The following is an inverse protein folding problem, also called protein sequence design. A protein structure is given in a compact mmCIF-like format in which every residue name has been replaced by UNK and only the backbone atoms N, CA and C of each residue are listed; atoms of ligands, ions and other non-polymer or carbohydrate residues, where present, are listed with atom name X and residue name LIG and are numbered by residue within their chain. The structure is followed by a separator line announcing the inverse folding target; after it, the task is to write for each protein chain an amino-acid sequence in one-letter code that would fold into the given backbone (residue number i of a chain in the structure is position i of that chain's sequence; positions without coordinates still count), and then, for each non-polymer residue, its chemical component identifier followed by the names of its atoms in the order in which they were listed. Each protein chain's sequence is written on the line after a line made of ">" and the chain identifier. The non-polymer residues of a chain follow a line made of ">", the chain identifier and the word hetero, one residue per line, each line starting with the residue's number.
data_IF_210482613669
#
_entry.id   IF_210482613669
#
_cell.length_a   1.000
_cell.length_b   1.000
_cell.length_c   1.000
_cell.angle_alpha   90.00
_cell.angle_beta   90.00
_cell.angle_gamma   90.00
#
_symmetry.space_group_name_H-M   'P 1'
#
loop_
_entity.id
_entity.type
_entity.pdbx_description
1 polymer ?
#
# COMPACT_ATOMS: atom_id res chain seq x y z
N UNK A 1 14.42 14.97 17.76
CA UNK A 1 14.35 13.84 18.43
C UNK A 1 12.65 13.44 18.84
N UNK A 2 12.15 12.62 17.79
CA UNK A 2 10.60 12.66 17.78
C UNK A 2 10.14 11.55 18.89
N UNK A 3 10.99 9.96 18.41
CA UNK A 3 10.29 8.86 18.91
C UNK A 3 9.83 8.51 20.25
N UNK A 4 9.99 9.38 21.35
CA UNK A 4 9.85 8.90 22.54
C UNK A 4 8.38 9.69 22.35
N UNK A 5 8.11 10.48 21.72
CA UNK A 5 6.62 11.17 21.25
C UNK A 5 4.93 10.80 21.00
N UNK A 6 6.18 9.48 19.64
CA UNK A 6 5.10 8.65 19.08
C UNK A 6 4.71 8.13 19.90
N UNK A 7 5.22 8.12 21.10
CA UNK A 7 4.33 6.56 21.98
C UNK A 7 2.79 7.49 22.73
N UNK A 8 3.11 9.16 22.82
CA UNK A 8 1.90 9.52 23.16
C UNK A 8 0.52 9.68 22.26
N UNK A 9 0.96 9.02 20.70
CA UNK A 9 -0.32 9.13 19.63
C UNK A 9 -0.77 7.63 19.94
N UNK A 10 -0.62 6.90 20.93
CA UNK A 10 -1.32 5.32 20.86
C UNK A 10 -2.65 5.14 22.03
N UNK A 11 -3.35 5.91 21.34
CA UNK A 11 -4.57 6.02 22.15
C UNK A 11 -5.20 4.50 22.91
N UNK A 12 -4.95 3.10 21.98
CA UNK A 12 -5.32 1.52 22.32
C UNK A 12 -6.49 1.32 21.77
N UNK A 13 -7.45 2.31 21.45
CA UNK A 13 -8.33 2.12 20.55
C UNK A 13 -8.89 2.41 19.05
N UNK A 14 -8.11 3.38 18.41
CA UNK A 14 -7.72 3.33 17.17
C UNK A 14 -6.50 3.13 16.85
N UNK A 15 -5.67 3.20 17.45
CA UNK A 15 -4.27 3.21 17.19
C UNK A 15 -3.94 1.73 18.86
N UNK A 16 -3.81 0.34 18.23
CA UNK A 16 -3.58 -0.11 19.14
C UNK A 16 -2.25 -0.23 19.63
N UNK A 17 -1.14 0.04 18.96
CA UNK A 17 -0.07 -0.21 18.71
C UNK A 17 1.38 0.68 17.96
N UNK A 18 2.28 1.10 18.13
CA UNK A 18 3.20 1.68 16.90
C UNK A 18 4.52 1.63 17.30
N UNK A 19 4.94 1.13 16.53
CA UNK A 19 6.60 0.61 15.93
C UNK A 19 7.26 2.22 15.23
N UNK A 20 8.19 2.52 15.79
CA UNK A 20 9.21 2.71 15.10
C UNK A 20 10.47 1.73 15.10
N UNK A 21 10.90 1.51 13.20
CA UNK A 21 11.57 0.43 12.90
C UNK A 21 13.15 1.19 11.94
N UNK A 22 13.70 0.83 12.00
CA UNK A 22 15.16 1.31 11.42
C UNK A 22 15.68 0.15 10.28
N UNK A 23 16.35 0.90 9.32
CA UNK A 23 16.91 -0.86 8.44
C UNK A 23 17.59 -1.62 8.45
N UNK A 24 18.15 -1.91 9.58
CA UNK A 24 18.64 -2.90 10.14
C UNK A 24 17.41 -3.67 10.75
N UNK A 25 16.77 -3.44 11.13
CA UNK A 25 15.16 -4.02 11.79
C UNK A 25 15.52 -3.80 13.17
N UNK A 26 16.32 -3.38 13.92
CA UNK A 26 15.98 -2.80 15.06
C UNK A 26 14.51 -2.01 15.46
N UNK A 27 13.77 -1.98 16.89
CA UNK A 27 12.48 -1.69 16.82
C UNK A 27 12.22 -1.32 18.21
N UNK A 28 11.62 0.16 18.37
CA UNK A 28 10.75 0.31 19.21
C UNK A 28 9.34 0.40 19.54
N UNK A 29 8.52 -0.08 20.31
CA UNK A 29 7.35 -0.24 20.58
C UNK A 29 6.37 0.08 21.52
N UNK A 30 5.12 0.76 21.30
CA UNK A 30 4.55 1.01 22.32
C UNK A 30 2.68 0.74 21.81
N UNK A 31 2.15 0.17 23.14
CA UNK A 31 3.06 -0.75 23.82
C UNK A 31 3.39 -1.99 22.87
N UNK A 32 4.44 -2.95 23.38
CA UNK A 32 4.97 -4.24 22.30
C UNK A 32 3.71 -5.36 22.37
N UNK A 33 3.12 -5.59 21.26
CA UNK A 33 2.07 -6.87 21.32
C UNK A 33 3.03 -7.96 20.43
N UNK A 34 3.46 -9.25 21.17
CA UNK A 34 4.10 -9.76 20.43
C UNK A 34 3.81 -10.66 19.40
N UNK A 35 2.48 -10.86 18.60
CA UNK A 35 2.18 -10.89 17.34
C UNK A 35 2.72 -10.72 15.96
N UNK A 36 2.70 -9.11 16.45
CA UNK A 36 3.43 -7.88 15.30
C UNK A 36 4.53 -7.92 14.73
N UNK A 37 5.63 -8.69 15.29
CA UNK A 37 6.85 -8.50 15.26
C UNK A 37 7.25 -9.24 13.62
N UNK A 38 7.12 -10.60 13.58
CA UNK A 38 7.35 -11.33 12.37
C UNK A 38 6.99 -9.99 10.99
N UNK A 39 6.27 -9.52 10.91
CA UNK A 39 5.50 -8.83 9.82
C UNK A 39 5.51 -7.34 9.62
N UNK A 40 6.01 -7.00 10.99
CA UNK A 40 6.88 -5.49 10.68
C UNK A 40 8.34 -5.48 9.80
N UNK A 41 8.98 -6.63 10.19
CA UNK A 41 10.54 -6.44 9.76
C UNK A 41 10.48 -6.35 8.01
N UNK A 42 9.16 -7.57 7.76
CA UNK A 42 8.95 -7.08 6.28
C UNK A 42 8.41 -5.96 5.75
N UNK A 43 7.64 -5.58 6.16
CA UNK A 43 7.01 -4.41 5.76
C UNK A 43 8.06 -3.41 5.75
N UNK A 44 8.97 -3.18 6.58
CA UNK A 44 10.28 -2.19 7.00
C UNK A 44 11.10 -2.43 5.63
N UNK A 45 11.44 -4.05 5.30
CA UNK A 45 12.03 -3.79 4.26
C UNK A 45 11.68 -3.41 2.85
N UNK A 46 10.46 -3.76 2.31
CA UNK A 46 9.78 -2.99 1.22
C UNK A 46 9.47 -1.57 1.86
N UNK A 47 9.31 -0.87 2.52
CA UNK A 47 9.01 0.51 2.85
C UNK A 47 10.81 0.77 2.70
N UNK A 48 11.76 0.41 3.07
CA UNK A 48 13.02 0.89 2.67
C UNK A 48 13.91 0.71 1.79
N UNK A 49 13.16 -0.62 0.84
CA UNK A 49 13.67 -0.60 -0.10
C UNK A 49 12.88 0.51 -1.46
N UNK A 50 11.48 1.01 -1.14
CA UNK A 50 10.87 2.12 -1.85
C UNK A 50 11.24 3.15 -1.92
N UNK A 51 12.19 3.87 -0.18
CA UNK A 51 12.56 4.55 0.07
C UNK A 51 13.97 4.93 -0.79
N UNK A 52 14.64 3.72 -0.94
CA UNK A 52 16.16 3.56 -1.57
C UNK A 52 15.64 4.06 -3.13
N UNK A 53 15.12 3.56 -3.74
CA UNK A 53 14.44 3.43 -4.98
C UNK A 53 13.93 4.99 -5.08
N UNK A 54 13.79 6.04 -3.84
CA UNK A 54 13.32 7.60 -4.41
C UNK A 54 11.30 7.36 -4.58
N UNK A 55 10.95 6.43 -4.12
CA UNK A 55 9.46 6.24 -4.76
C UNK A 55 8.53 6.60 -3.34
N UNK A 56 8.92 6.55 -2.46
CA UNK A 56 8.07 7.31 -1.15
C UNK A 56 8.94 8.61 -0.54
N UNK A 57 8.30 9.44 -0.48
CA UNK A 57 8.89 10.80 0.37
C UNK A 57 9.05 10.65 1.69
N UNK A 58 9.76 11.42 2.30
CA UNK A 58 9.70 11.35 4.24
C UNK A 58 8.59 12.25 4.24
N UNK A 59 8.28 11.41 5.49
CA UNK A 59 7.03 12.45 6.06
C UNK A 59 5.50 12.48 5.21
N UNK A 60 5.44 12.45 3.76
CA UNK A 60 4.40 13.21 3.24
C UNK A 60 4.19 11.40 2.59
N UNK A 61 4.45 10.58 2.22
CA UNK A 61 4.29 9.19 1.59
C UNK A 61 4.14 8.17 2.89
N UNK A 62 2.92 6.92 2.27
CA UNK A 62 2.79 6.16 3.27
C UNK A 62 2.59 4.70 2.62
N UNK A 63 2.47 3.84 3.37
CA UNK A 63 2.00 2.12 3.19
C UNK A 63 1.35 1.70 3.81
N UNK A 64 -0.18 1.50 3.29
CA UNK A 64 -1.58 0.59 4.27
C UNK A 64 -1.52 -0.40 3.86
N UNK A 65 -1.32 -1.46 4.69
CA UNK A 65 -1.21 -2.77 4.57
C UNK A 65 -2.84 -3.48 5.18
N UNK A 66 -3.85 -4.10 4.23
CA UNK A 66 -5.16 -4.49 5.05
C UNK A 66 -5.08 -5.59 5.07
N UNK A 67 -5.32 -5.92 6.52
CA UNK A 67 -5.02 -7.31 7.13
C UNK A 67 -6.60 -7.66 7.75
N UNK A 68 -6.99 -8.72 7.84
CA UNK A 68 -8.80 -9.03 8.41
C UNK A 68 -8.65 -8.79 9.65
N UNK A 69 -7.46 -8.82 11.05
CA UNK A 69 -8.24 -8.27 12.22
C UNK A 69 -7.68 -7.14 11.91
N UNK A 70 -6.89 -6.55 11.81
CA UNK A 70 -6.24 -5.25 11.76
C UNK A 70 -5.59 -4.60 10.61
N UNK A 71 -5.63 -3.09 10.72
CA UNK A 71 -4.63 -2.50 9.31
C UNK A 71 -2.90 -2.31 10.02
N UNK A 72 -1.94 -2.37 8.82
CA UNK A 72 -0.53 -1.32 9.06
C UNK A 72 -0.89 -0.49 7.84
N UNK A 73 -0.96 0.65 8.70
CA UNK A 73 -0.39 1.95 8.15
C UNK A 73 1.35 2.65 8.97
N UNK A 74 2.04 2.09 7.68
CA UNK A 74 3.52 2.87 7.55
C UNK A 74 4.09 4.11 7.39
N UNK A 75 4.61 5.25 8.11
CA UNK A 75 4.98 6.72 7.63
C UNK A 75 6.43 6.24 7.21
N UNK A 76 7.10 6.48 6.66
CA UNK A 76 8.92 6.73 6.29
C UNK A 76 9.04 8.23 7.52
N UNK A 77 9.78 8.17 8.24
CA UNK A 77 10.37 9.06 8.85
C UNK A 77 11.58 9.98 9.39
N UNK A 78 12.35 8.78 8.12
CA UNK A 78 13.73 9.59 7.10
C UNK A 78 14.31 8.18 6.34
N UNK A 79 15.46 8.23 5.55
CA UNK A 79 16.05 7.47 4.90
C UNK A 79 16.24 6.36 5.38
N UNK A 80 16.16 5.82 6.67
CA UNK A 80 16.81 4.60 7.62
C UNK A 80 15.43 4.42 8.56
N UNK A 81 14.76 5.17 8.66
CA UNK A 81 13.51 4.86 10.04
C UNK A 81 12.24 4.88 9.63
N UNK A 82 11.46 4.45 9.84
CA UNK A 82 9.97 4.12 9.31
C UNK A 82 9.00 4.07 11.12
N UNK A 83 7.92 4.95 10.84
CA UNK A 83 6.93 4.42 11.60
C UNK A 83 5.50 3.79 11.14
N UNK A 84 5.06 2.30 11.78
CA UNK A 84 4.32 1.40 11.87
C UNK A 84 3.16 1.75 12.83
N UNK A 85 1.76 1.60 12.53
CA UNK A 85 0.71 1.98 13.64
C UNK A 85 -0.08 1.02 13.33
N UNK A 86 -0.42 0.44 13.90
CA UNK A 86 -1.73 -0.87 13.96
C UNK A 86 -2.86 -0.41 14.60
N UNK A 87 -3.89 0.12 13.43
CA UNK A 87 -4.98 0.76 13.35
C UNK A 87 -6.09 -0.45 13.40
N UNK A 88 -7.04 -0.33 14.50
CA UNK A 88 -8.02 -1.13 14.58
C UNK A 88 -8.96 -1.25 12.83
N UNK A 89 -9.54 -2.32 12.70
CA UNK A 89 -9.99 -2.62 11.60
C UNK A 89 -11.87 -1.93 11.72
N UNK A 90 -11.85 -1.35 12.51
CA UNK A 90 -12.90 -0.79 12.72
C UNK A 90 -12.86 0.75 12.34
N UNK A 91 -11.64 1.03 12.06
CA UNK A 91 -11.41 2.41 11.71
C UNK A 91 -10.39 2.45 10.30
N UNK A 92 -10.67 3.60 9.22
CA UNK A 92 -10.10 3.90 8.62
C UNK A 92 -8.88 4.52 8.21
N UNK A 93 -7.79 3.67 8.07
CA UNK A 93 -6.07 4.12 8.28
C UNK A 93 -5.80 4.93 7.14
N UNK A 94 -6.54 5.10 5.99
CA UNK A 94 -6.52 6.65 5.55
C UNK A 94 -6.60 7.91 5.82
N UNK A 95 -7.85 8.20 6.86
CA UNK A 95 -7.72 8.92 7.44
C UNK A 95 -7.11 9.09 8.96
N UNK A 96 -6.89 8.06 9.56
CA UNK A 96 -5.38 7.60 10.71
C UNK A 96 -4.30 7.98 9.78
N UNK A 97 -3.85 7.50 8.86
CA UNK A 97 -2.38 7.80 8.58
C UNK A 97 -2.52 9.13 8.13
N UNK A 98 -3.06 10.01 7.41
CA UNK A 98 -3.21 11.59 6.98
C UNK A 98 -3.11 12.20 7.97
N UNK A 99 -3.71 12.39 9.21
CA UNK A 99 -3.65 13.11 10.37
C UNK A 99 -2.40 12.79 11.50
N UNK A 100 -1.99 11.52 11.20
CA UNK A 100 -0.64 11.46 11.58
C UNK A 100 0.69 11.60 11.01
N UNK A 101 0.45 11.68 9.82
CA UNK A 101 1.47 12.59 8.89
C UNK A 101 1.17 14.17 8.82
N UNK A 102 -0.02 14.40 9.35
CA UNK A 102 -0.40 16.44 9.42
C UNK A 102 0.85 16.38 10.75
N UNK A 103 0.25 15.61 12.09
CA UNK A 103 1.07 15.40 13.25
C UNK A 103 2.58 16.01 13.47
N UNK A 104 3.05 14.78 12.63
CA UNK A 104 4.20 14.35 12.26
C UNK A 104 4.92 15.69 11.46
N UNK A 105 4.51 16.14 10.22
CA UNK A 105 5.02 17.06 9.20
C UNK A 105 5.05 18.58 9.85
N UNK A 106 3.86 18.94 10.98
CA UNK A 106 3.49 20.03 11.96
C UNK A 106 5.16 19.73 12.84
N UNK A 107 5.69 18.50 13.65
CA UNK A 107 6.88 18.74 14.16
C UNK A 107 8.14 18.53 13.64
N UNK A 108 8.51 18.08 12.51
CA UNK A 108 9.05 18.33 11.35
C UNK A 108 9.05 19.74 10.57
N UNK A 109 8.31 20.50 10.39
CA UNK A 109 8.31 21.87 10.25
C UNK A 109 8.69 22.61 10.98
N UNK A 110 8.60 22.42 12.43
CA UNK A 110 9.47 23.37 13.07
C UNK A 110 11.04 23.31 12.97
N UNK A 111 11.62 22.03 12.38
CA UNK A 111 12.44 22.09 11.83
C UNK A 111 13.19 21.93 10.33
N UNK A 112 12.67 22.22 9.12
CA UNK A 112 12.72 22.12 8.45
C UNK A 112 11.34 22.52 7.21
N UNK A 113 11.91 23.33 6.36
CA UNK A 113 11.61 23.86 4.92
C UNK A 113 11.54 24.19 3.31
N UNK A 114 10.81 23.58 2.68
CA UNK A 114 11.09 24.00 1.02
C UNK A 114 10.82 22.90 0.30
N UNK A 115 10.08 22.82 -0.91
CA UNK A 115 9.94 22.53 -2.51
C UNK A 115 10.00 20.98 -2.68
N UNK A 116 9.60 20.56 -3.79
CA UNK A 116 8.35 20.88 -4.71
C UNK A 116 8.73 20.45 -5.66
N UNK A 117 7.75 20.33 -6.88
CA UNK A 117 7.48 19.48 -8.39
C UNK A 117 8.09 18.77 -8.62
N UNK A 118 7.64 18.04 -10.29
CA UNK A 118 6.36 17.51 -11.33
C UNK A 118 6.70 17.37 -12.15
N UNK A 119 5.55 16.62 -12.52
CA UNK A 119 5.15 15.88 -14.00
C UNK A 119 5.55 14.92 -15.34
N UNK A 120 5.35 13.75 -15.86
CA UNK A 120 4.74 13.42 -17.36
C UNK A 120 4.34 12.29 -17.42
N UNK A 121 3.87 12.36 -19.19
CA UNK A 121 3.24 10.86 -19.68
C UNK A 121 4.00 10.17 -21.02
N UNK A 122 3.77 9.48 -21.91
CA UNK A 122 2.76 7.84 -21.33
C UNK A 122 2.98 7.12 -22.93
N UNK A 123 2.70 6.11 -23.61
CA UNK A 123 3.01 5.22 -24.79
C UNK A 123 2.19 3.47 -24.58
N UNK A 124 1.78 3.51 -25.49
CA UNK A 124 0.83 1.82 -25.77
C UNK A 124 1.04 1.13 -26.59
N UNK A 125 0.55 -0.80 -26.24
CA UNK A 125 0.42 -1.78 -26.84
C UNK A 125 -0.48 -2.39 -27.04
N UNK A 126 -0.43 -3.78 -27.44
CA UNK A 126 -1.16 -4.84 -28.03
C UNK A 126 -0.62 -6.22 -28.27
N UNK A 127 -1.43 -7.24 -27.85
CA UNK A 127 -2.36 -8.29 -27.50
C UNK A 127 -2.42 -9.62 -27.43
N UNK A 128 -3.58 -10.33 -26.81
CA UNK A 128 -3.30 -12.19 -26.87
C UNK A 128 -4.76 -12.56 -26.19
N UNK A 129 -5.07 -13.70 -26.96
CA UNK A 129 -6.09 -14.61 -25.80
C UNK A 129 -5.96 -15.99 -25.14
N UNK A 130 -6.49 -16.59 -25.11
CA UNK A 130 -7.94 -16.83 -24.08
C UNK A 130 -7.96 -18.79 -23.91
N UNK A 131 -8.42 -18.58 -22.47
CA UNK A 131 -9.51 -20.04 -21.73
C UNK A 131 -9.82 -18.97 -20.62
N UNK A 132 -9.16 -18.81 -19.52
CA UNK A 132 -9.24 -18.20 -18.38
C UNK A 132 -10.02 -16.88 -18.44
N UNK A 133 -11.19 -16.60 -19.32
CA UNK A 133 -11.47 -15.61 -20.22
C UNK A 133 -12.71 -15.43 -18.94
N UNK A 134 -13.45 -16.49 -19.23
CA UNK A 134 -14.58 -15.93 -17.88
C UNK A 134 -14.33 -15.74 -16.73
N UNK A 135 -13.67 -16.12 -15.81
CA UNK A 135 -13.36 -15.59 -14.70
C UNK A 135 -12.46 -13.98 -14.91
N UNK A 136 -11.94 -13.75 -15.87
CA UNK A 136 -10.80 -12.63 -16.18
C UNK A 136 -12.44 -11.71 -16.74
N UNK A 137 -13.14 -11.71 -17.72
CA UNK A 137 -14.12 -11.13 -17.80
C UNK A 137 -15.08 -10.36 -17.06
N UNK A 138 -15.15 -11.47 -16.23
CA UNK A 138 -15.89 -10.71 -14.61
C UNK A 138 -14.92 -10.01 -13.45
N UNK A 139 -13.92 -9.88 -13.81
CA UNK A 139 -12.86 -8.88 -13.15
C UNK A 139 -12.81 -7.60 -13.35
N UNK A 140 -12.77 -7.89 -15.41
CA UNK A 140 -12.63 -6.86 -16.38
C UNK A 140 -13.62 -6.37 -16.21
N UNK A 141 -14.90 -6.64 -16.16
CA UNK A 141 -15.83 -5.92 -16.57
C UNK A 141 -16.20 -5.34 -14.87
N UNK A 142 -15.83 -5.26 -13.98
CA UNK A 142 -15.66 -4.52 -12.28
C UNK A 142 -14.69 -3.19 -12.63
N UNK A 143 -13.71 -4.24 -13.37
CA UNK A 143 -12.34 -3.16 -13.10
C UNK A 143 -13.29 -1.79 -14.56
N UNK A 144 -13.87 -2.13 -15.42
CA UNK A 144 -14.27 -1.08 -16.70
C UNK A 144 -15.62 -0.74 -15.84
N UNK A 145 -16.05 -0.74 -15.64
CA UNK A 145 -16.84 0.01 -14.25
C UNK A 145 -16.14 1.04 -13.46
N UNK A 146 -15.12 0.24 -12.50
CA UNK A 146 -14.32 1.62 -11.70
C UNK A 146 -13.98 2.68 -12.58
N UNK A 147 -13.17 2.23 -14.20
CA UNK A 147 -12.59 3.29 -14.55
C UNK A 147 -13.91 4.30 -15.23
N UNK A 148 -14.72 3.37 -16.08
CA UNK A 148 -16.22 4.80 -16.27
C UNK A 148 -16.49 5.44 -14.83
N UNK A 149 -16.44 4.99 -13.75
CA UNK A 149 -16.98 5.52 -12.53
C UNK A 149 -15.71 6.51 -12.52
N UNK A 150 -14.39 6.97 -12.84
CA UNK A 150 -13.98 8.02 -12.93
C UNK A 150 -12.86 7.58 -11.63
N UNK A 151 -13.28 5.90 -10.87
CA UNK A 151 -12.46 5.62 -9.90
C UNK A 151 -11.12 5.42 -9.53
N UNK A 152 -10.42 4.90 -11.05
CA UNK A 152 -9.32 4.31 -11.16
C UNK A 152 -8.53 4.55 -12.56
N UNK A 153 -7.74 5.19 -12.62
CA UNK A 153 -6.67 5.86 -13.88
C UNK A 153 -6.68 4.70 -14.45
N UNK A 154 -5.50 4.17 -14.22
CA UNK A 154 -5.25 2.56 -14.87
C UNK A 154 -5.00 1.86 -13.58
N UNK A 155 -5.44 0.08 -14.51
CA UNK A 155 -5.06 -0.74 -13.80
C UNK A 155 -4.13 -1.62 -14.94
N UNK A 156 -3.78 -2.89 -14.19
CA UNK A 156 -2.71 -3.61 -14.84
C UNK A 156 -2.96 -4.95 -13.78
N UNK A 157 -2.83 -6.11 -14.42
CA UNK A 157 -3.50 -7.15 -14.06
C UNK A 157 -1.42 -7.44 -14.28
N UNK A 158 -0.39 -8.46 -13.08
CA UNK A 158 0.89 -8.42 -13.22
C UNK A 158 0.80 -9.66 -12.89
N UNK A 159 1.21 -10.77 -13.92
CA UNK A 159 1.27 -12.12 -13.05
C UNK A 159 2.65 -13.16 -12.37
N UNK A 160 2.61 -13.89 -11.76
CA UNK A 160 3.14 -14.53 -11.31
C UNK A 160 4.65 -14.74 -11.99
N UNK A 161 4.71 -14.49 -13.23
CA UNK A 161 6.17 -14.33 -13.99
C UNK A 161 6.73 -12.84 -13.81
N UNK A 162 5.94 -11.57 -13.88
CA UNK A 162 5.92 -10.60 -13.48
C UNK A 162 5.41 -9.68 -15.15
N UNK A 163 4.73 -9.95 -15.90
CA UNK A 163 4.37 -9.93 -17.13
C UNK A 163 2.93 -9.23 -16.54
N UNK A 164 2.93 -7.87 -16.90
CA UNK A 164 1.89 -6.94 -17.17
C UNK A 164 1.09 -7.08 -18.18
N UNK A 165 -0.64 -6.85 -17.93
CA UNK A 165 -1.39 -6.85 -18.92
C UNK A 165 -1.98 -5.49 -18.44
N UNK A 166 -1.59 -4.45 -19.08
CA UNK A 166 -2.26 -3.24 -18.96
C UNK A 166 -3.73 -3.25 -19.51
N UNK A 167 -4.28 -2.20 -18.52
CA UNK A 167 -6.07 -1.70 -18.96
C UNK A 167 -6.84 -0.51 -18.23
N UNK A 168 -7.29 0.42 -18.76
CA UNK A 168 -6.50 0.63 -20.37
C UNK A 168 -5.60 1.36 -20.57
N UNK A 169 -4.52 1.49 -20.03
CA UNK A 169 -3.83 2.64 -20.26
C UNK A 169 -2.39 2.09 -19.45
N UNK A 170 -1.09 2.43 -19.84
CA UNK A 170 0.17 2.09 -19.10
C UNK A 170 -0.01 2.44 -17.63
N UNK A 171 0.94 1.66 -16.66
CA UNK A 171 1.39 2.20 -15.87
C UNK A 171 2.20 3.39 -15.69
N UNK A 172 1.91 4.50 -14.83
CA UNK A 172 3.34 5.34 -14.75
C UNK A 172 3.84 5.42 -13.46
N UNK A 173 3.70 3.92 -12.96
CA UNK A 173 4.00 3.58 -11.37
C UNK A 173 5.72 3.07 -12.52
N UNK A 174 7.13 3.56 -11.89
CA UNK A 174 8.36 2.79 -12.45
C UNK A 174 8.44 1.65 -12.16
N UNK A 175 8.85 0.69 -13.47
CA UNK A 175 9.65 -0.66 -13.01
C UNK A 175 9.98 -0.90 -12.16
N UNK A 176 11.09 -0.50 -11.66
CA UNK A 176 11.92 -0.78 -10.02
C UNK A 176 11.07 -1.16 -9.27
N UNK A 177 9.61 -0.07 -8.61
CA UNK A 177 8.70 -0.33 -7.93
C UNK A 177 7.91 -1.41 -8.06
N UNK A 178 7.37 -1.76 -9.66
CA UNK A 178 6.51 -2.78 -9.86
C UNK A 178 7.18 -3.99 -9.49
N UNK A 179 8.50 -4.36 -9.20
CA UNK A 179 9.70 -5.43 -9.29
C UNK A 179 9.41 -5.91 -7.68
N UNK A 180 9.67 -4.44 -7.22
CA UNK A 180 9.73 -4.36 -5.77
C UNK A 180 8.34 -4.85 -5.07
N UNK A 181 7.73 -4.48 -5.25
CA UNK A 181 6.11 -4.82 -5.04
C UNK A 181 5.60 -6.59 -5.36
N UNK A 182 6.41 -6.65 -6.23
CA UNK A 182 6.14 -8.25 -6.80
C UNK A 182 6.89 -9.12 -6.04
N UNK A 183 8.02 -8.81 -5.82
CA UNK A 183 9.10 -9.00 -5.36
C UNK A 183 8.41 -9.39 -3.41
N UNK A 184 8.10 -8.33 -3.14
CA UNK A 184 6.81 -8.16 -1.54
C UNK A 184 5.91 -9.46 -2.21
N UNK A 185 5.07 -9.34 -2.75
CA UNK A 185 3.74 -9.95 -2.60
C UNK A 185 4.17 -11.70 -2.96
N UNK A 186 5.00 -11.56 -3.65
CA UNK A 186 5.72 -13.30 -4.19
C UNK A 186 6.20 -14.48 -2.85
N UNK A 187 6.58 -12.99 -1.82
CA UNK A 187 7.10 -13.83 -0.30
C UNK A 187 6.44 -13.65 0.44
N UNK A 188 5.09 -12.74 0.61
CA UNK A 188 4.76 -12.55 1.24
C UNK A 188 2.74 -12.95 1.24
N UNK A 189 2.37 -13.48 0.65
CA UNK A 189 0.96 -13.66 0.28
C UNK A 189 0.80 -15.05 0.82
N UNK A 190 1.63 -16.13 0.77
CA UNK A 190 1.37 -17.31 1.50
C UNK A 190 1.24 -17.32 2.85
N UNK A 191 2.41 -16.26 3.23
CA UNK A 191 2.51 -16.15 5.11
C UNK A 191 1.70 -14.92 5.97
N UNK A 192 1.25 -14.16 5.09
CA UNK A 192 0.16 -13.36 5.40
C UNK A 192 -0.89 -12.92 4.55
N UNK A 193 -1.91 -13.19 4.46
CA UNK A 193 -3.10 -13.40 3.66
C UNK A 193 -3.73 -11.52 3.69
N UNK A 194 -3.06 -10.96 3.06
CA UNK A 194 -3.47 -9.65 3.23
C UNK A 194 -4.07 -9.20 2.10
N UNK A 195 -5.80 -7.98 2.00
CA UNK A 195 -6.90 -8.05 1.36
C UNK A 195 -6.61 -7.16 0.18
N UNK A 196 -5.22 -6.08 0.46
CA UNK A 196 -4.90 -5.53 -0.27
C UNK A 196 -4.01 -4.32 0.16
N UNK A 197 -3.37 -3.91 -0.33
CA UNK A 197 -2.26 -2.98 0.09
C UNK A 197 -1.86 -1.57 -0.76
N UNK A 198 -2.24 0.00 -0.12
CA UNK A 198 -2.12 0.59 -0.71
C UNK A 198 -0.58 1.52 -0.87
N UNK A 199 -0.28 2.21 -1.63
CA UNK A 199 1.01 2.92 -1.43
C UNK A 199 0.76 4.39 -1.87
N UNK A 200 0.95 5.99 -1.14
CA UNK A 200 0.66 7.02 -1.45
C UNK A 200 2.35 7.01 -1.98
N UNK A 201 2.49 7.22 -2.95
CA UNK A 201 3.92 7.56 -3.90
C UNK A 201 4.06 9.16 -3.97
N UNK A 202 5.01 9.61 -4.87
CA UNK A 202 5.29 10.61 -4.33
C UNK A 202 4.33 11.71 -5.01
N UNK A 203 4.00 10.76 -6.62
CA UNK A 203 2.58 11.81 -7.32
C UNK A 203 1.64 10.79 -8.10
N UNK A 204 1.50 9.55 -7.59
CA UNK A 204 0.25 8.58 -7.48
C UNK A 204 0.25 7.62 -6.43
N UNK A 205 -1.04 7.28 -6.16
CA UNK A 205 -1.90 6.35 -5.63
C UNK A 205 -1.66 4.79 -6.16
N UNK A 206 -1.30 3.92 -5.35
CA UNK A 206 -0.97 2.57 -6.06
C UNK A 206 -1.71 1.89 -5.12
N UNK A 207 -2.61 1.28 -5.33
CA UNK A 207 -3.09 -0.29 -4.64
C UNK A 207 -2.91 -1.51 -5.35
N UNK A 208 -2.33 -2.38 -4.44
CA UNK A 208 -2.15 -3.54 -4.71
C UNK A 208 -3.50 -4.34 -4.11
N UNK A 209 -4.14 -5.51 -5.24
CA UNK A 209 -4.51 -6.37 -4.56
C UNK A 209 -4.83 -7.74 -4.86
N UNK A 210 -4.19 -8.67 -4.14
CA UNK A 210 -3.97 -10.12 -4.43
C UNK A 210 -5.27 -10.75 -5.25
N UNK A 211 -4.97 -11.27 -6.38
CA UNK A 211 -6.37 -11.79 -7.28
C UNK A 211 -5.72 -13.61 -6.61
N UNK A 212 -6.68 -13.78 -6.39
CA UNK A 212 -6.51 -15.39 -5.69
C UNK A 212 -7.72 -16.35 -6.37
N UNK A 213 -6.73 -16.00 -7.80
CA UNK A 213 -7.74 -16.64 -9.21
C UNK A 213 -6.69 -17.80 -9.30
N UNK A 214 -7.40 -19.03 -8.75
CA UNK A 214 -6.61 -20.56 -9.54
C UNK A 214 -5.24 -21.00 -9.43
N UNK A 215 -4.46 -20.05 -10.24
CA UNK A 215 -2.77 -20.52 -9.92
C UNK A 215 -2.07 -18.62 -9.56
N UNK A 216 -1.46 -19.29 -8.39
CA UNK A 216 -0.70 -18.31 -7.18
C UNK A 216 -0.37 -17.66 -7.75
N UNK A 217 0.26 -16.11 -7.13
CA UNK A 217 0.66 -14.99 -7.02
C UNK A 217 0.60 -13.98 -8.22
N UNK A 218 -0.71 -13.79 -9.04
CA UNK A 218 -1.00 -12.80 -9.48
C UNK A 218 -1.72 -11.42 -8.50
N UNK A 219 -1.18 -10.00 -9.24
CA UNK A 219 -1.47 -9.25 -8.50
C UNK A 219 -2.55 -7.69 -9.24
N UNK A 220 -3.28 -7.54 -8.81
CA UNK A 220 -4.20 -6.08 -9.50
C UNK A 220 -3.05 -5.11 -8.81
N UNK A 221 -2.78 -3.79 -10.28
CA UNK A 221 -2.16 -2.73 -9.50
C UNK A 221 -2.77 -1.91 -10.32
N UNK A 222 -3.81 -1.18 -9.66
CA UNK A 222 -4.45 0.14 -9.56
C UNK A 222 -4.11 1.56 -9.09
N UNK A 223 -3.87 2.46 -10.20
CA UNK A 223 -3.69 4.15 -10.07
C UNK A 223 -4.85 4.41 -9.54
N UNK A 224 -5.13 5.42 -8.49
CA UNK A 224 -6.55 5.45 -7.74
C UNK A 224 -5.78 7.27 -7.49
N UNK A 225 -7.29 7.57 -7.55
CA UNK A 225 -7.38 8.81 -6.69
C UNK A 225 -7.06 9.06 -5.39
N UNK A 226 -6.51 9.75 -5.13
CA UNK A 226 -6.41 9.88 -3.50
C UNK A 226 -6.82 10.35 -2.54
N UNK A 227 -8.31 10.70 -2.83
CA UNK A 227 -9.37 10.89 -2.56
C UNK A 227 -10.71 9.74 -2.16
N UNK A 228 -10.29 8.72 -2.98
CA UNK A 228 -10.97 7.72 -3.40
C UNK A 228 -10.46 6.08 -2.11
N UNK A 229 -11.51 6.06 -1.60
CA UNK A 229 -10.68 5.09 -0.26
C UNK A 229 -10.28 3.39 -0.65
N UNK A 230 -9.25 2.84 -0.15
CA UNK A 230 -9.34 1.70 -0.73
C UNK A 230 -10.69 0.96 -0.01
N UNK A 231 -11.14 1.01 0.67
CA UNK A 231 -12.39 -0.20 1.63
C UNK A 231 -13.51 0.04 0.18
N UNK A 232 -13.35 1.17 -0.59
CA UNK A 232 -14.98 1.34 -1.60
C UNK A 232 -14.66 0.43 -2.49
N UNK A 233 -12.71 0.21 -2.82
CA UNK A 233 -12.74 -0.24 -4.37
C UNK A 233 -12.68 -2.07 -3.98
N UNK A 234 -11.91 -2.48 -2.82
CA UNK A 234 -12.44 -3.47 -2.08
C UNK A 234 -13.70 -4.41 -2.03
N UNK A 235 -14.46 -3.52 -1.90
CA UNK A 235 -15.82 -3.30 -1.94
C UNK A 235 -16.59 -3.79 -3.70
N UNK A 236 -16.31 -2.90 -4.12
CA UNK A 236 -16.27 -2.67 -5.55
C UNK A 236 -16.20 -3.39 -6.47
N UNK A 237 -14.92 -4.68 -6.04
CA UNK A 237 -14.18 -5.32 -6.93
C UNK A 237 -14.98 -6.80 -6.12
N UNK A 238 -15.88 -6.95 -5.22
CA UNK A 238 -16.10 -7.82 -4.33
C UNK A 238 -14.85 -8.78 -4.32
N UNK A 239 -13.95 -8.55 -3.57
CA UNK A 239 -13.20 -8.94 -3.18
C UNK A 239 -13.63 -9.27 -1.44
N UNK A 240 -13.86 -10.76 -1.20
CA UNK A 240 -14.46 -10.94 -0.55
C UNK A 240 -13.76 -11.16 1.04
N UNK A 241 -13.95 -10.25 1.80
CA UNK A 241 -14.00 -10.49 2.99
C UNK A 241 -14.33 -11.89 3.82
N UNK A 242 -13.64 -12.65 3.18
CA UNK A 242 -13.39 -14.06 4.08
C UNK A 242 -13.17 -13.97 5.60
N UNK A 243 -14.03 -14.16 6.04
CA UNK A 243 -13.73 -13.75 7.79
C UNK A 243 -15.05 -13.27 8.79
N UNK A 244 -15.90 -12.91 8.13
CA UNK A 244 -17.42 -12.60 8.97
C UNK A 244 -18.36 -13.76 8.50
N UNK A 245 -18.13 -14.89 9.19
CA UNK A 245 -19.33 -15.38 9.56
C UNK A 245 -19.02 -16.30 10.74
#
# INVERSE_FOLDING_TARGET
>A
MIEPSLSLLVDGDVVTEAIVIDSEGSMLCYPCMKVVSKFVKLLGKLVFELIKSDALRIADSYVIMYLVKHNMATIPLSRNKALILVVDAKFNPEDVVREYIRIINKLMSVERSEGGGNVYEDYKSDNLNSSNEERYLRLLSRIGILSREGLVSTIAIVDREGKIYPYPRSLSVRKDVINTLLSFHRRFYEVLRYRGLRLSLNDIDLVLIPLDIASAGSILLAEVNSKIPTSLLLRRLKVTLYGLT
#
